data_IF_190373305626
#
_entry.id   IF_190373305626
#
_cell.length_a   1.000
_cell.length_b   1.000
_cell.length_c   1.000
_cell.angle_alpha   90.00
_cell.angle_beta   90.00
_cell.angle_gamma   90.00
#
_symmetry.space_group_name_H-M   'P 1'
#
loop_
_entity.id
_entity.type
_entity.pdbx_description
1 polymer ?
#
# COMPACT_ATOMS: atom_id res chain seq x y z
N UNK A 1 -51.61 -9.92 -50.59
CA UNK A 1 -50.94 -10.49 -49.11
C UNK A 1 -49.87 -10.61 -49.07
N UNK A 2 -49.03 -11.38 -50.64
CA UNK A 2 -47.90 -12.33 -50.36
C UNK A 2 -46.58 -10.81 -50.22
N UNK A 3 -47.26 -9.86 -50.40
CA UNK A 3 -46.54 -8.15 -50.58
C UNK A 3 -46.03 -7.73 -49.28
N UNK A 4 -47.41 -7.96 -48.59
CA UNK A 4 -47.23 -7.54 -47.13
C UNK A 4 -46.88 -8.40 -46.42
N UNK A 5 -46.63 -9.50 -46.27
CA UNK A 5 -45.84 -10.61 -45.72
C UNK A 5 -44.00 -10.76 -45.61
N UNK A 6 -44.13 -9.84 -46.86
CA UNK A 6 -42.73 -9.72 -47.35
C UNK A 6 -42.00 -8.58 -46.53
N UNK A 7 -43.06 -7.17 -46.43
CA UNK A 7 -42.29 -6.33 -45.99
C UNK A 7 -42.12 -6.44 -44.50
N UNK A 8 -43.13 -7.25 -44.04
CA UNK A 8 -42.88 -7.42 -42.33
C UNK A 8 -41.99 -8.60 -42.13
N UNK A 9 -41.73 -9.08 -42.83
CA UNK A 9 -40.37 -10.07 -42.72
C UNK A 9 -39.13 -9.14 -42.57
N UNK A 10 -39.08 -8.30 -43.81
CA UNK A 10 -37.84 -7.41 -43.48
C UNK A 10 -37.62 -6.56 -42.67
N UNK A 11 -39.00 -6.07 -41.83
CA UNK A 11 -39.19 -4.95 -40.90
C UNK A 11 -38.54 -5.47 -39.42
N UNK A 12 -39.07 -6.59 -39.40
CA UNK A 12 -38.01 -7.71 -37.95
C UNK A 12 -37.26 -8.70 -38.48
N UNK A 13 -35.96 -8.79 -39.25
CA UNK A 13 -35.31 -8.88 -39.87
C UNK A 13 -34.18 -7.75 -39.50
N UNK A 14 -34.74 -6.16 -39.91
CA UNK A 14 -34.30 -5.16 -39.80
C UNK A 14 -33.48 -5.25 -38.06
N UNK A 15 -34.86 -5.02 -37.02
CA UNK A 15 -35.02 -4.84 -35.78
C UNK A 15 -34.60 -5.58 -34.93
N UNK A 16 -33.89 -7.11 -35.81
CA UNK A 16 -33.37 -8.57 -34.89
C UNK A 16 -31.63 -7.90 -35.22
N UNK A 17 -31.76 -7.44 -36.35
CA UNK A 17 -30.45 -6.89 -37.00
C UNK A 17 -29.93 -5.79 -35.84
N UNK A 18 -30.73 -4.93 -35.66
CA UNK A 18 -30.60 -3.69 -34.83
C UNK A 18 -30.08 -3.76 -33.13
N UNK A 19 -31.05 -5.00 -32.71
CA UNK A 19 -31.21 -5.93 -31.49
C UNK A 19 -29.73 -5.97 -31.17
N UNK A 20 -29.27 -6.42 -32.14
CA UNK A 20 -27.59 -7.40 -32.43
C UNK A 20 -26.36 -6.75 -32.27
N UNK A 21 -26.44 -5.83 -33.27
CA UNK A 21 -25.45 -4.26 -33.32
C UNK A 21 -25.54 -2.93 -32.38
N UNK A 22 -26.70 -3.16 -31.77
CA UNK A 22 -27.26 -1.60 -30.63
C UNK A 22 -27.20 -1.91 -29.60
N UNK A 23 -26.14 -3.29 -29.46
CA UNK A 23 -25.52 -2.99 -27.28
C UNK A 23 -24.36 -2.74 -27.77
N UNK A 24 -23.43 -2.14 -28.23
CA UNK A 24 -22.11 -1.98 -28.15
C UNK A 24 -22.49 -0.62 -26.81
N UNK A 25 -22.79 -1.57 -25.64
CA UNK A 25 -22.13 -0.32 -24.39
C UNK A 25 -20.87 0.45 -25.37
N UNK A 26 -20.80 1.80 -25.29
CA UNK A 26 -19.93 2.42 -25.09
C UNK A 26 -19.65 2.50 -23.39
N UNK A 27 -18.93 1.62 -23.42
CA UNK A 27 -18.70 1.84 -22.21
C UNK A 27 -17.39 2.99 -22.21
N UNK A 28 -17.85 3.73 -21.67
CA UNK A 28 -17.13 5.30 -21.02
C UNK A 28 -16.08 4.66 -20.65
N UNK A 29 -14.88 4.19 -20.73
CA UNK A 29 -13.86 3.56 -20.23
C UNK A 29 -13.41 4.74 -19.10
N UNK A 30 -13.72 5.40 -18.38
CA UNK A 30 -12.99 5.63 -17.18
C UNK A 30 -11.54 5.88 -17.31
N UNK A 31 -10.60 6.39 -18.23
CA UNK A 31 -9.06 6.24 -17.78
C UNK A 31 -8.94 6.81 -16.78
N UNK A 32 -9.18 5.48 -15.78
CA UNK A 32 -8.52 5.94 -14.32
C UNK A 32 -7.37 5.82 -14.48
N UNK A 33 -6.45 7.18 -14.34
CA UNK A 33 -5.18 7.61 -14.68
C UNK A 33 -4.39 6.76 -13.70
N UNK A 34 -3.10 6.22 -13.65
CA UNK A 34 -2.98 5.58 -12.19
C UNK A 34 -2.57 6.72 -11.61
N UNK A 35 -2.88 6.43 -10.32
CA UNK A 35 -2.83 7.34 -8.48
C UNK A 35 -1.21 7.67 -8.85
N UNK A 36 -0.82 8.94 -8.34
CA UNK A 36 0.93 9.32 -8.08
C UNK A 36 0.78 8.23 -6.82
N UNK A 37 2.27 7.96 -6.96
CA UNK A 37 2.98 7.25 -5.30
C UNK A 37 2.49 8.26 -4.34
N UNK A 38 2.18 7.68 -2.81
CA UNK A 38 1.88 8.74 -1.94
C UNK A 38 3.05 9.46 -1.60
N UNK A 39 3.55 10.59 -1.07
CA UNK A 39 3.58 11.73 -0.59
C UNK A 39 3.62 12.13 0.74
N UNK A 40 5.00 12.57 1.24
CA UNK A 40 4.60 13.10 3.26
C UNK A 40 3.56 13.51 3.19
N UNK A 41 2.33 13.46 4.11
CA UNK A 41 1.40 14.09 4.25
C UNK A 41 -0.10 13.28 3.37
N UNK A 42 0.30 12.57 2.71
CA UNK A 42 -0.62 11.66 2.06
C UNK A 42 -1.15 10.67 2.97
N UNK A 43 -2.10 9.74 3.04
CA UNK A 43 -2.82 8.61 3.09
C UNK A 43 -2.13 7.41 2.61
N UNK A 44 -1.62 6.76 3.49
CA UNK A 44 -1.38 5.54 3.12
C UNK A 44 -2.23 4.30 2.36
N UNK A 45 -2.12 3.74 1.16
CA UNK A 45 -2.96 2.83 0.23
C UNK A 45 -3.03 1.93 1.83
N UNK A 46 -3.59 1.32 2.99
CA UNK A 46 -4.24 0.22 3.68
C UNK A 46 -4.41 -1.05 3.04
N UNK A 47 -3.56 -2.03 3.44
CA UNK A 47 -3.67 -3.20 2.85
C UNK A 47 -4.03 -5.05 4.52
N UNK A 48 -4.05 -5.56 3.61
CA UNK A 48 -3.60 -6.87 4.59
C UNK A 48 -3.35 -7.95 3.56
N UNK A 49 -2.30 -8.74 4.18
CA UNK A 49 -1.58 -10.23 3.40
C UNK A 49 -1.16 -10.93 4.00
N UNK A 50 -1.01 -12.16 3.32
CA UNK A 50 -0.35 -13.37 3.92
C UNK A 50 1.51 -13.04 4.20
N UNK A 51 2.22 -13.39 5.15
CA UNK A 51 3.87 -13.08 5.06
C UNK A 51 4.19 -14.06 4.47
N UNK A 52 5.11 -14.39 4.17
CA UNK A 52 6.25 -15.41 3.57
C UNK A 52 6.12 -16.18 4.58
N UNK A 53 6.25 -16.25 5.77
CA UNK A 53 5.78 -17.50 7.00
C UNK A 53 4.63 -17.97 6.68
N UNK A 54 3.62 -17.40 6.27
CA UNK A 54 2.05 -18.02 6.28
C UNK A 54 1.45 -17.33 7.63
N UNK A 55 1.77 -16.05 8.10
CA UNK A 55 1.11 -15.42 9.07
C UNK A 55 0.03 -14.20 8.35
N UNK A 56 -0.98 -13.92 8.91
CA UNK A 56 -1.32 -12.29 8.58
C UNK A 56 -0.33 -11.13 9.05
N UNK A 57 -0.45 -10.20 7.90
CA UNK A 57 0.25 -8.85 7.91
C UNK A 57 -1.28 -7.72 7.89
N UNK A 58 -1.51 -6.88 8.46
CA UNK A 58 -1.97 -5.47 8.20
C UNK A 58 -1.20 -4.83 8.60
N UNK A 59 -1.18 -3.37 7.35
CA UNK A 59 -0.42 -2.28 7.36
C UNK A 59 -2.21 -1.22 7.56
N UNK A 60 -2.77 -0.96 9.16
CA UNK A 60 -3.42 -0.84 9.51
C UNK A 60 -3.02 1.09 9.61
N UNK A 61 -4.48 1.98 9.80
CA UNK A 61 -4.59 2.84 10.31
C UNK A 61 -4.14 3.33 12.25
N UNK A 62 -3.49 2.70 12.16
CA UNK A 62 -2.71 2.90 13.50
C UNK A 62 -1.46 1.82 13.79
N UNK A 63 -0.48 2.77 14.47
CA UNK A 63 0.78 2.62 14.70
C UNK A 63 1.64 3.11 13.50
N UNK A 64 3.07 3.00 14.01
CA UNK A 64 4.63 3.15 12.98
C UNK A 64 4.95 1.81 12.39
N UNK A 65 4.62 2.14 11.10
CA UNK A 65 5.29 1.41 10.19
C UNK A 65 6.55 1.50 8.96
N UNK A 66 7.33 1.13 9.26
CA UNK A 66 8.19 1.36 7.62
C UNK A 66 7.93 0.18 6.48
N UNK A 67 7.93 0.62 5.74
CA UNK A 67 7.48 -0.34 4.43
C UNK A 67 8.39 -0.04 3.38
N UNK A 68 9.09 -1.04 3.01
CA UNK A 68 9.75 -1.29 1.63
C UNK A 68 9.19 -1.91 0.84
N UNK A 69 10.03 -1.53 -0.38
CA UNK A 69 9.70 -2.30 -1.63
C UNK A 69 10.92 -2.88 -2.53
N UNK A 70 11.22 -3.81 -2.40
CA UNK A 70 12.71 -4.44 -2.38
C UNK A 70 12.08 -6.07 -3.97
N UNK A 71 13.71 -5.86 -4.84
CA UNK A 71 13.75 -7.20 -5.48
C UNK A 71 15.43 -7.51 -5.58
N UNK A 72 15.04 -9.04 -5.08
CA UNK A 72 16.25 -9.95 -4.95
C UNK A 72 17.07 -9.97 -6.19
N UNK A 73 16.66 -9.25 -7.21
CA UNK A 73 17.16 -9.69 -8.37
C UNK A 73 18.21 -8.00 -8.70
N UNK A 74 18.13 -6.83 -7.75
CA UNK A 74 18.16 -5.50 -7.98
C UNK A 74 19.17 -5.39 -6.48
N UNK A 75 20.35 -4.57 -7.40
CA UNK A 75 21.69 -5.00 -6.13
C UNK A 75 21.52 -3.82 -5.20
N UNK A 76 20.76 -2.40 -5.13
CA UNK A 76 20.99 -1.69 -4.63
C UNK A 76 20.12 -1.93 -3.08
N UNK A 77 18.84 -2.98 -3.69
CA UNK A 77 17.78 -3.31 -2.22
C UNK A 77 19.16 -4.41 -1.28
N UNK A 78 20.21 -5.10 -1.75
CA UNK A 78 21.00 -6.19 -1.28
C UNK A 78 21.68 -5.19 -1.07
N UNK A 79 21.97 -4.22 -1.13
CA UNK A 79 23.26 -3.30 -0.60
C UNK A 79 22.64 -2.48 0.63
N UNK A 80 21.34 -2.16 0.84
CA UNK A 80 20.61 -1.75 2.15
C UNK A 80 20.07 -2.45 3.09
N UNK A 81 20.39 -3.57 2.79
CA UNK A 81 19.58 -4.59 3.68
C UNK A 81 20.04 -4.21 5.08
N UNK A 82 21.36 -4.39 5.19
CA UNK A 82 21.79 -4.67 6.64
C UNK A 82 21.94 -3.40 7.25
N UNK A 83 21.74 -2.11 6.80
CA UNK A 83 20.72 -0.86 7.49
C UNK A 83 19.93 -0.69 7.87
N UNK A 84 18.88 -1.36 7.14
CA UNK A 84 17.61 -1.93 7.15
C UNK A 84 17.19 -2.80 8.42
N UNK A 85 18.07 -4.08 8.32
CA UNK A 85 17.90 -4.76 9.72
C UNK A 85 18.35 -4.58 10.44
N UNK A 86 19.38 -3.30 11.29
CA UNK A 86 20.04 -2.78 12.07
C UNK A 86 18.92 -1.89 12.30
N UNK A 87 18.34 -0.66 11.94
CA UNK A 87 17.06 -0.60 11.86
C UNK A 87 16.21 -1.36 12.71
N UNK A 88 15.63 -2.48 12.15
CA UNK A 88 14.48 -2.86 12.84
C UNK A 88 14.42 -3.58 13.60
N UNK A 89 15.88 -4.09 14.12
CA UNK A 89 16.26 -4.60 14.87
C UNK A 89 16.22 -3.71 16.60
N UNK A 90 16.77 -2.34 16.17
CA UNK A 90 16.62 -1.33 17.14
C UNK A 90 15.41 -1.17 17.54
N UNK A 91 14.30 -1.17 16.67
CA UNK A 91 13.28 -0.24 16.64
C UNK A 91 12.10 -1.79 17.46
N UNK A 92 12.24 -2.86 16.92
CA UNK A 92 11.32 -3.71 17.72
C UNK A 92 11.03 -3.35 19.08
N UNK A 93 11.14 -3.27 19.91
CA UNK A 93 10.85 -2.57 21.00
C UNK A 93 9.90 -1.48 21.25
N UNK A 94 10.08 -0.44 20.38
CA UNK A 94 9.40 0.91 20.18
C UNK A 94 8.39 0.59 19.24
N UNK A 95 8.13 -0.85 19.43
CA UNK A 95 6.51 -1.11 18.60
C UNK A 95 6.40 -0.59 17.04
N UNK A 96 7.72 -0.47 16.69
CA UNK A 96 7.42 0.08 15.17
C UNK A 96 7.82 -1.36 14.51
N UNK A 97 6.72 -1.26 13.21
CA UNK A 97 6.19 -2.25 12.52
C UNK A 97 7.49 -2.45 10.93
N UNK A 98 8.10 -3.25 10.54
CA UNK A 98 9.08 -3.26 9.60
C UNK A 98 8.87 -4.07 8.81
N UNK A 99 8.29 -4.11 7.13
CA UNK A 99 8.23 -4.95 5.88
C UNK A 99 8.72 -4.49 4.77
N UNK A 100 8.95 -5.72 4.65
CA UNK A 100 9.69 -5.66 3.25
C UNK A 100 9.15 -6.71 1.96
N UNK A 101 8.23 -5.42 1.22
CA UNK A 101 7.33 -6.64 0.29
C UNK A 101 8.18 -6.62 -1.16
N UNK A 102 8.75 -7.76 -1.28
CA UNK A 102 9.22 -8.32 -2.54
C UNK A 102 8.47 -8.65 -3.40
N UNK A 103 9.08 -7.75 -4.88
CA UNK A 103 8.27 -7.29 -5.92
C UNK A 103 8.36 -8.67 -7.17
N UNK A 104 9.71 -9.36 -6.50
CA UNK A 104 9.87 -10.77 -7.58
C UNK A 104 9.86 -12.12 -6.70
N UNK A 105 10.56 -12.18 -5.78
CA UNK A 105 10.44 -12.90 -5.37
C UNK A 105 10.99 -13.01 -3.66
N UNK A 106 10.81 -13.13 -2.43
CA UNK A 106 11.16 -13.38 -1.65
C UNK A 106 12.58 -14.42 -1.27
N UNK A 107 13.85 -14.12 -0.18
CA UNK A 107 14.35 -14.72 0.03
C UNK A 107 14.45 -16.09 0.80
N UNK A 108 15.34 -17.09 0.47
CA UNK A 108 14.69 -18.43 1.84
C UNK A 108 15.70 -17.70 2.79
N UNK A 109 15.26 -16.96 3.83
CA UNK A 109 15.78 -16.43 5.21
C UNK A 109 15.02 -16.46 6.07
N UNK A 110 15.12 -17.11 6.90
CA UNK A 110 14.81 -17.60 8.68
C UNK A 110 14.77 -16.60 9.46
N UNK A 111 15.97 -15.66 9.56
CA UNK A 111 16.52 -14.81 10.83
C UNK A 111 16.15 -13.44 10.77
N UNK A 112 15.67 -12.54 10.24
CA UNK A 112 15.80 -11.10 9.71
C UNK A 112 14.46 -10.51 11.04
N UNK A 113 14.91 -9.58 11.37
CA UNK A 113 13.93 -8.51 12.26
C UNK A 113 13.01 -7.45 11.42
N UNK A 114 12.62 -8.18 9.99
CA UNK A 114 11.38 -7.35 9.88
C UNK A 114 10.67 -8.50 9.15
N UNK A 115 9.36 -8.07 8.63
CA UNK A 115 8.42 -9.07 7.96
C UNK A 115 8.35 -8.95 6.62
N UNK A 116 8.89 -10.57 5.80
CA UNK A 116 8.66 -10.64 4.70
C UNK A 116 7.35 -10.94 4.31
N UNK A 117 7.33 -10.16 2.90
CA UNK A 117 5.75 -9.78 1.94
C UNK A 117 6.80 -10.11 0.64
N UNK A 118 5.14 -10.75 -0.12
CA UNK A 118 5.50 -11.33 -1.17
C UNK A 118 4.16 -10.86 -2.18
N UNK A 119 4.64 -9.77 -3.32
CA UNK A 119 3.59 -9.25 -4.26
C UNK A 119 3.85 -9.89 -5.44
N UNK A 120 3.16 -10.86 -5.44
CA UNK A 120 3.48 -12.22 -6.51
C UNK A 120 2.85 -11.61 -7.45
N UNK A 121 1.08 -10.59 -7.40
CA UNK A 121 0.44 -10.73 -8.43
C UNK A 121 0.69 -8.54 -9.03
N UNK A 122 1.43 -8.29 -7.98
CA UNK A 122 1.79 -6.94 -8.52
C UNK A 122 0.76 -5.67 -7.81
N UNK A 123 0.21 -6.33 -6.56
CA UNK A 123 -0.98 -5.46 -6.26
C UNK A 123 -0.54 -4.33 -5.54
N UNK A 124 0.33 -4.50 -4.53
CA UNK A 124 0.89 -4.13 -3.71
C UNK A 124 1.60 -2.74 -4.20
N UNK A 125 2.74 -3.44 -5.61
CA UNK A 125 3.58 -1.95 -6.65
C UNK A 125 2.39 -1.17 -7.05
N UNK A 126 1.33 -1.66 -7.20
CA UNK A 126 0.12 -1.07 -8.28
C UNK A 126 -0.74 0.59 -7.23
N UNK A 127 -0.82 -0.81 -6.09
CA UNK A 127 -1.72 0.41 -5.23
C UNK A 127 -0.44 1.69 -4.48
N UNK A 128 0.69 1.26 -3.95
CA UNK A 128 2.26 2.39 -3.90
C UNK A 128 2.11 3.07 -5.25
N UNK A 129 1.92 2.94 -6.80
CA UNK A 129 2.33 3.34 -7.80
C UNK A 129 4.03 3.18 -7.65
N UNK A 130 4.65 2.19 -7.31
CA UNK A 130 5.99 1.99 -7.05
C UNK A 130 6.92 1.74 -9.07
N UNK A 131 7.62 2.60 -9.03
CA UNK A 131 8.07 2.39 -10.75
C UNK A 131 9.67 2.07 -10.20
N UNK A 132 10.20 2.40 -9.06
CA UNK A 132 11.77 1.69 -8.77
C UNK A 132 11.88 1.21 -7.33
N UNK A 133 12.78 0.29 -7.42
CA UNK A 133 13.34 -0.50 -5.78
C UNK A 133 14.55 -0.08 -5.80
N UNK A 134 14.87 -0.13 -4.64
CA UNK A 134 14.15 0.17 -3.23
C UNK A 134 13.51 1.30 -3.06
N UNK A 135 12.39 1.19 -3.33
CA UNK A 135 11.22 2.92 -2.39
C UNK A 135 10.87 2.12 -0.93
N UNK A 136 10.60 3.25 -0.30
CA UNK A 136 10.38 3.32 1.27
C UNK A 136 9.31 4.60 1.80
N UNK A 137 8.88 3.49 2.94
CA UNK A 137 7.71 4.59 3.25
C UNK A 137 7.88 4.64 4.65
N UNK A 138 7.50 5.74 5.51
CA UNK A 138 7.58 5.54 6.77
C UNK A 138 5.80 6.10 6.97
N UNK A 139 5.20 5.60 7.82
CA UNK A 139 3.65 5.45 8.29
C UNK A 139 3.42 5.81 9.15
N UNK A 140 2.53 6.81 9.76
CA UNK A 140 2.12 6.88 11.32
C UNK A 140 0.67 7.02 11.24
N UNK A 141 0.41 6.22 11.73
CA UNK A 141 -1.12 6.03 11.88
C UNK A 141 -2.24 6.47 10.73
N UNK A 142 -1.81 5.89 9.67
CA UNK A 142 -2.33 5.33 7.88
C UNK A 142 -1.93 6.57 7.09
N UNK A 143 -1.08 7.82 7.92
CA UNK A 143 -0.23 9.04 7.39
C UNK A 143 0.79 8.61 6.90
N UNK A 144 1.62 8.69 5.14
CA UNK A 144 3.37 8.85 5.19
C UNK A 144 3.81 9.88 5.76
N UNK A 145 4.48 9.78 6.78
CA UNK A 145 5.33 10.64 7.34
C UNK A 145 6.68 10.95 6.53
N UNK A 146 7.20 10.01 5.81
CA UNK A 146 8.29 10.02 5.30
C UNK A 146 8.68 8.97 4.07
N UNK A 147 8.78 9.65 2.69
CA UNK A 147 8.33 8.71 1.45
C UNK A 147 10.14 8.88 0.81
N UNK A 148 10.80 7.94 0.46
CA UNK A 148 11.93 7.86 -0.24
C UNK A 148 11.94 7.03 -1.66
N UNK A 149 12.29 7.73 -3.07
CA UNK A 149 12.05 7.15 -4.13
C UNK A 149 13.17 6.21 -3.95
N UNK A 150 14.32 6.54 -4.11
CA UNK A 150 15.46 5.28 -4.15
C UNK A 150 16.14 5.32 -2.87
N UNK A 151 15.92 3.92 -1.69
CA UNK A 151 16.50 4.47 -0.75
C UNK A 151 17.97 3.33 -0.97
N UNK A 152 18.77 4.21 -0.52
CA UNK A 152 20.02 3.40 -0.92
C UNK A 152 21.21 4.01 1.27
N UNK A 153 21.93 2.86 0.70
CA UNK A 153 23.02 3.49 1.97
C UNK A 153 23.39 5.06 2.08
N UNK A 154 23.26 5.13 3.23
CA UNK A 154 23.38 6.80 3.92
C UNK A 154 22.69 7.61 3.85
N UNK A 155 20.77 7.02 3.52
CA UNK A 155 19.75 7.56 4.17
C UNK A 155 19.33 6.95 5.76
N UNK A 156 20.24 5.76 6.17
CA UNK A 156 19.73 5.59 7.50
C UNK A 156 19.51 6.43 8.43
N UNK A 157 20.38 7.32 8.39
CA UNK A 157 19.97 8.99 9.33
C UNK A 157 18.68 9.51 9.42
N UNK A 158 18.73 9.80 8.25
CA UNK A 158 17.47 10.66 7.12
C UNK A 158 15.96 9.52 7.83
N UNK A 159 15.83 8.41 7.41
CA UNK A 159 14.80 6.92 7.95
C UNK A 159 14.88 7.08 9.37
N UNK A 160 15.90 6.76 10.35
CA UNK A 160 16.15 7.15 11.42
C UNK A 160 15.31 8.41 12.30
N UNK A 161 15.70 9.35 11.81
CA UNK A 161 14.93 10.94 12.41
C UNK A 161 13.37 10.67 12.03
N UNK A 162 13.12 10.54 10.55
CA UNK A 162 11.66 10.13 10.47
C UNK A 162 11.04 8.88 11.30
N UNK A 163 11.61 7.98 11.64
CA UNK A 163 11.17 6.90 12.65
C UNK A 163 11.11 7.70 14.46
N UNK A 164 12.29 8.62 14.45
CA UNK A 164 12.27 9.19 16.44
C UNK A 164 10.94 9.97 16.09
N UNK A 165 10.28 10.83 15.05
CA UNK A 165 10.12 12.15 15.04
C UNK A 165 8.47 11.30 15.29
N UNK A 166 8.16 9.98 14.17
CA UNK A 166 6.56 9.34 14.65
C UNK A 166 6.48 8.72 15.91
N UNK A 167 7.51 7.91 16.32
CA UNK A 167 7.32 7.42 17.74
C UNK A 167 7.41 8.87 19.12
N UNK A 168 7.45 9.89 18.43
CA UNK A 168 7.37 10.85 19.47
C UNK A 168 6.30 11.46 18.99
N UNK A 169 5.52 11.60 18.09
CA UNK A 169 3.61 12.27 17.79
C UNK A 169 2.92 11.52 18.75
N UNK A 170 3.35 10.00 18.25
CA UNK A 170 2.70 9.29 19.02
C UNK A 170 1.97 8.92 20.40
N UNK A 171 3.31 8.97 21.17
CA UNK A 171 3.59 9.50 22.48
C UNK A 171 3.00 10.55 23.24
N UNK A 172 2.90 11.43 22.70
CA UNK A 172 1.85 12.75 22.57
C UNK A 172 0.72 13.19 22.65
N UNK A 173 -0.29 12.37 21.05
CA UNK A 173 -1.41 12.16 21.31
C UNK A 173 -1.81 10.47 21.96
N UNK A 174 -0.90 9.90 22.32
CA UNK A 174 -1.61 9.33 23.24
C UNK A 174 -1.75 9.40 24.81
N UNK A 175 -0.68 10.25 25.14
CA UNK A 175 -0.49 11.29 26.46
C UNK A 175 -1.83 12.13 26.74
N UNK A 176 -2.53 12.95 25.36
CA UNK A 176 -3.63 14.23 25.62
C UNK A 176 -4.31 12.92 25.44
N UNK A 177 -4.91 11.84 24.81
CA UNK A 177 -6.07 11.09 24.57
C UNK A 177 -6.46 10.33 26.28
N UNK A 178 -5.18 10.25 27.12
CA UNK A 178 -5.65 9.93 28.72
C UNK A 178 -5.90 10.78 29.26
N UNK A 179 -5.22 12.31 28.93
CA UNK A 179 -5.86 13.41 30.08
C UNK A 179 -7.08 13.73 29.32
N UNK A 180 -7.79 13.83 28.84
CA UNK A 180 -9.11 14.46 27.81
C UNK A 180 -9.93 13.03 28.48
N UNK A 181 -9.68 11.88 29.22
CA UNK A 181 -10.72 10.94 29.51
C UNK A 181 -10.75 10.95 30.89
N UNK A 182 -9.40 11.66 31.67
CA UNK A 182 -9.69 11.48 33.11
C UNK A 182 -11.01 12.86 33.79
N UNK A 183 -11.25 14.02 32.77
CA UNK A 183 -11.39 15.49 33.12
C UNK A 183 -13.08 15.18 32.61
N UNK A 184 -13.42 14.46 32.21
CA UNK A 184 -14.87 13.57 31.96
C UNK A 184 -15.45 12.92 32.87
N UNK A 185 -14.61 12.61 33.92
CA UNK A 185 -15.34 11.42 35.01
C UNK A 185 -15.71 12.51 36.10
N UNK A 186 -14.76 13.32 36.09
CA UNK A 186 -15.00 14.56 37.31
C UNK A 186 -15.96 15.02 36.97
N UNK A 187 -16.87 15.20 36.44
CA UNK A 187 -18.15 15.99 35.90
C UNK A 187 -19.52 15.52 35.81
N UNK A 188 -19.78 14.27 36.40
CA UNK A 188 -20.90 13.78 36.78
C UNK A 188 -21.39 12.93 37.88
N UNK A 189 -20.38 13.85 38.93
CA UNK A 189 -20.70 13.83 40.29
C UNK A 189 -22.09 14.51 40.96
#
# INVERSE_FOLDING_TARGET
MRRLVVVFVLVLATALVYRSFGGAETGTGSLTLPQPAPHEGDNAPLFDVETVAGREFELSDRGVYVLTFWSTLNKDSKEVEPGFENLARKYERDGVSFAVVYVNSAPNEDHVSYTMLLDSTGELVSKYNVKRVPRLFVIEDGTVEYAQDIYYEGYDKDLEAAIEESLTDEKEQKTDSAAGNDANHHRKG
#
